data_IF_161098770433
#
_entry.id   IF_161098770433
#
_cell.length_a   1.000
_cell.length_b   1.000
_cell.length_c   1.000
_cell.angle_alpha   90.00
_cell.angle_beta   90.00
_cell.angle_gamma   90.00
#
_symmetry.space_group_name_H-M   'P 1'
#
loop_
_entity.id
_entity.type
_entity.pdbx_description
1 polymer ?
#
# COMPACT_ATOMS: atom_id res chain seq x y z
N UNK A 1 -10.70 6.87 -3.66
CA UNK A 1 -11.02 7.19 -2.18
C UNK A 1 -11.73 5.54 -2.41
N UNK A 2 -11.60 4.66 -1.07
CA UNK A 2 -12.19 3.08 -1.44
C UNK A 2 -13.78 3.07 -1.48
N UNK A 3 -14.05 1.96 -2.19
CA UNK A 3 -15.94 2.35 -2.78
C UNK A 3 -16.42 1.65 -1.44
N UNK A 4 -17.88 2.28 -1.52
CA UNK A 4 -18.07 1.90 0.07
C UNK A 4 -18.43 -0.01 0.26
N UNK A 5 -18.48 -0.44 1.29
CA UNK A 5 -18.76 -1.91 1.71
C UNK A 5 -17.22 -2.27 1.01
N UNK A 6 -16.09 -1.75 0.90
CA UNK A 6 -15.36 -2.79 0.58
C UNK A 6 -14.65 -3.45 1.92
N UNK A 7 -14.31 -5.03 1.95
CA UNK A 7 -13.95 -5.54 2.82
C UNK A 7 -12.27 -5.66 2.99
N UNK A 8 -12.31 -5.00 1.57
CA UNK A 8 -10.35 -4.76 1.33
C UNK A 8 -9.53 -3.70 1.23
N UNK A 9 -10.08 -2.68 2.39
CA UNK A 9 -9.64 -1.61 2.35
C UNK A 9 -7.96 -1.67 2.33
N UNK A 10 -7.02 -2.64 3.08
CA UNK A 10 -5.77 -2.74 2.97
C UNK A 10 -5.27 -2.87 1.34
N UNK A 11 -6.04 -4.12 0.78
CA UNK A 11 -6.21 -4.01 -0.51
C UNK A 11 -5.93 -3.10 -1.34
N UNK A 12 -7.29 -2.14 -1.21
CA UNK A 12 -7.42 -1.19 -1.72
C UNK A 12 -6.17 -0.23 -1.51
N UNK A 13 -5.85 0.06 -0.67
CA UNK A 13 -4.52 1.37 -0.30
C UNK A 13 -3.37 0.80 -0.65
N UNK A 14 -3.01 -0.48 -0.86
CA UNK A 14 -1.91 -1.48 -1.31
C UNK A 14 -1.90 -1.24 -3.14
N UNK A 15 -2.55 -1.15 -3.90
CA UNK A 15 -3.32 -0.54 -5.12
C UNK A 15 -2.76 -0.06 -5.63
N UNK A 16 -3.28 0.99 -4.52
CA UNK A 16 -3.40 2.78 -5.12
C UNK A 16 -2.09 3.70 -4.48
N UNK A 17 -1.22 2.60 -3.91
CA UNK A 17 0.15 2.83 -3.45
C UNK A 17 0.62 2.35 -4.68
N UNK A 18 0.59 0.99 -5.31
CA UNK A 18 1.23 0.41 -6.42
C UNK A 18 1.20 1.22 -7.88
N UNK A 19 -0.29 2.17 -8.17
CA UNK A 19 -0.21 2.87 -8.79
C UNK A 19 0.06 3.80 -8.59
N UNK A 20 0.04 4.75 -8.04
CA UNK A 20 1.19 6.32 -7.83
C UNK A 20 2.64 5.78 -8.20
N UNK A 21 3.38 4.67 -7.11
CA UNK A 21 4.65 4.45 -7.41
C UNK A 21 5.00 3.99 -9.08
N UNK A 22 3.91 3.24 -10.13
CA UNK A 22 4.02 3.20 -11.45
C UNK A 22 4.09 4.55 -12.01
N UNK A 23 3.19 5.17 -11.53
CA UNK A 23 2.98 6.67 -12.36
C UNK A 23 3.84 7.86 -12.13
N UNK A 24 4.07 7.52 -10.96
CA UNK A 24 6.06 8.53 -10.66
C UNK A 24 6.90 7.97 -11.18
N UNK A 25 7.31 7.05 -10.30
CA UNK A 25 8.68 6.03 -10.94
C UNK A 25 9.58 5.85 -9.33
N UNK A 26 8.60 6.73 -8.40
CA UNK A 26 9.20 6.59 -7.30
C UNK A 26 10.27 5.19 -7.10
N UNK A 27 11.14 5.10 -5.98
CA UNK A 27 11.84 3.71 -5.80
C UNK A 27 12.08 3.37 -4.53
N UNK A 28 11.45 4.55 -3.71
CA UNK A 28 10.90 3.99 -2.19
C UNK A 28 10.02 4.62 -1.69
N UNK A 29 9.38 4.58 -0.83
CA UNK A 29 7.94 5.57 -0.11
C UNK A 29 7.70 4.81 0.88
N UNK A 30 7.15 5.25 2.00
CA UNK A 30 7.14 5.31 3.48
C UNK A 30 5.20 5.65 3.80
N UNK A 31 4.78 4.61 4.16
CA UNK A 31 3.05 4.15 4.25
C UNK A 31 2.85 4.25 5.74
N UNK A 32 1.89 5.48 6.08
CA UNK A 32 1.81 5.88 7.31
C UNK A 32 0.31 5.60 7.95
N UNK A 33 -0.21 4.76 8.67
CA UNK A 33 -1.73 4.06 8.81
C UNK A 33 -1.92 3.37 10.53
N UNK A 34 -2.46 3.72 10.59
CA UNK A 34 -3.17 3.65 12.13
C UNK A 34 -3.54 2.64 12.32
N UNK A 35 -4.16 1.37 11.17
CA UNK A 35 -4.67 0.60 11.36
C UNK A 35 -3.46 -0.46 11.07
N UNK A 36 -3.08 -1.31 12.10
CA UNK A 36 -1.86 -2.26 11.47
C UNK A 36 -2.59 -3.53 10.29
N UNK A 37 -3.59 -3.70 10.58
CA UNK A 37 -4.23 -4.63 9.31
C UNK A 37 -3.57 -4.19 7.86
N UNK A 38 -4.39 -2.95 7.77
CA UNK A 38 -4.19 -2.40 6.77
C UNK A 38 -3.06 -2.00 6.33
N UNK A 39 -1.95 -1.77 7.31
CA UNK A 39 -0.53 -1.81 6.86
C UNK A 39 -0.39 -3.18 6.47
N UNK A 40 -0.46 -4.46 7.40
CA UNK A 40 0.07 -5.37 6.45
C UNK A 40 -0.84 -5.69 5.07
N UNK A 41 -1.69 -5.36 5.32
CA UNK A 41 -2.50 -5.87 3.58
C UNK A 41 -1.79 -5.07 2.93
N UNK A 42 -1.71 -3.81 2.56
CA UNK A 42 -0.60 -2.97 1.63
C UNK A 42 0.37 -3.22 1.59
N UNK A 43 1.44 -3.57 2.57
CA UNK A 43 2.79 -4.05 2.05
C UNK A 43 2.65 -5.57 1.51
N UNK A 44 1.63 -6.56 1.63
CA UNK A 44 1.72 -7.62 1.15
C UNK A 44 1.13 -7.35 -0.22
N UNK A 45 0.42 -6.30 -1.19
CA UNK A 45 -0.12 -6.26 -2.63
C UNK A 45 0.99 -5.72 -3.21
N UNK A 46 1.67 -4.33 -2.28
CA UNK A 46 2.99 -3.77 -2.64
C UNK A 46 4.17 -4.56 -3.05
N UNK A 47 4.44 -5.67 -1.89
CA UNK A 47 5.78 -6.40 -2.15
C UNK A 47 5.52 -7.68 -3.33
N UNK A 48 3.81 -7.85 -3.53
CA UNK A 48 3.76 -8.84 -4.55
C UNK A 48 3.81 -8.11 -6.15
N UNK A 49 3.46 -7.08 -6.08
CA UNK A 49 3.78 -6.48 -7.19
C UNK A 49 4.80 -5.76 -7.69
N UNK A 50 5.36 -5.26 -6.53
CA UNK A 50 6.57 -4.48 -6.82
C UNK A 50 8.28 -5.13 -6.03
N UNK A 51 8.18 -6.89 -6.40
CA UNK A 51 8.98 -7.44 -5.24
C UNK A 51 10.86 -6.56 -5.02
N UNK A 52 10.96 -5.53 -5.69
CA UNK A 52 12.04 -4.94 -5.19
C UNK A 52 12.09 -4.13 -5.08
N UNK A 53 11.12 -3.73 -4.59
CA UNK A 53 10.91 -2.02 -3.91
C UNK A 53 10.91 -1.31 -2.44
N UNK A 54 11.69 -0.75 -2.10
CA UNK A 54 11.70 -0.17 -1.51
C UNK A 54 10.20 0.55 -0.42
N UNK A 55 10.13 -0.39 0.32
CA UNK A 55 8.66 -0.15 0.95
C UNK A 55 8.29 -0.30 2.73
N UNK A 56 8.27 1.09 3.13
CA UNK A 56 8.56 1.16 4.36
C UNK A 56 7.09 1.35 4.85
N UNK A 57 6.27 0.99 5.84
CA UNK A 57 5.07 0.83 6.42
C UNK A 57 5.51 1.45 7.84
N UNK A 58 4.67 1.88 8.24
CA UNK A 58 4.72 2.65 9.69
C UNK A 58 3.66 3.00 10.11
N UNK A 59 3.46 2.41 11.66
CA UNK A 59 2.41 2.60 12.13
C UNK A 59 2.09 3.62 12.79
N UNK A 60 1.22 4.27 13.11
CA UNK A 60 1.40 5.53 13.73
C UNK A 60 0.05 5.72 14.71
#
# INVERSE_FOLDING_TARGET
>A
MAPVGTKNAGHWKGEKIVEIINKTGFQKAIFYDDNARYIKRATKVVREKLPNFDFTPVKV
#
